data_IF_531376932244
#
_entry.id   IF_531376932244
#
_cell.length_a   1.000
_cell.length_b   1.000
_cell.length_c   1.000
_cell.angle_alpha   90.00
_cell.angle_beta   90.00
_cell.angle_gamma   90.00
#
_symmetry.space_group_name_H-M   'P 1'
#
loop_
_entity.id
_entity.type
_entity.pdbx_description
1 polymer ?
#
# COMPACT_ATOMS: atom_id res chain seq x y z
N UNK A 1 -14.75 -41.14 -4.85
CA UNK A 1 -13.48 -40.57 -5.15
C UNK A 1 -13.38 -38.86 -5.15
N UNK A 2 -13.69 -38.33 -6.49
CA UNK A 2 -13.98 -37.07 -6.74
C UNK A 2 -14.66 -36.06 -5.65
N UNK A 3 -15.76 -36.65 -4.65
CA UNK A 3 -16.27 -35.67 -3.95
C UNK A 3 -15.35 -35.67 -2.84
N UNK A 4 -14.96 -36.59 -2.09
CA UNK A 4 -13.64 -37.21 -1.29
C UNK A 4 -12.27 -35.76 -1.77
N UNK A 5 -11.90 -35.77 -2.93
CA UNK A 5 -11.02 -34.42 -3.09
C UNK A 5 -11.67 -33.27 -2.96
N UNK A 6 -12.59 -33.00 -3.79
CA UNK A 6 -13.55 -31.68 -3.60
C UNK A 6 -13.51 -31.53 -2.28
N UNK A 7 -14.17 -32.47 -1.25
CA UNK A 7 -14.08 -31.79 0.56
C UNK A 7 -12.96 -31.76 0.94
N UNK A 8 -11.52 -31.97 0.54
CA UNK A 8 -10.11 -32.11 0.73
C UNK A 8 -10.04 -30.93 0.25
N UNK A 9 -9.77 -30.15 -0.77
CA UNK A 9 -9.38 -29.21 -1.36
C UNK A 9 -10.11 -27.86 -0.42
N UNK A 10 -11.26 -27.76 -0.24
CA UNK A 10 -12.25 -27.11 0.42
C UNK A 10 -11.84 -26.76 1.99
N UNK A 11 -10.68 -27.83 2.27
CA UNK A 11 -10.37 -27.66 3.69
C UNK A 11 -9.15 -27.13 4.07
N UNK A 12 -8.58 -26.92 2.96
CA UNK A 12 -7.44 -26.27 3.21
C UNK A 12 -7.06 -24.76 3.05
N UNK A 13 -6.18 -24.14 3.73
CA UNK A 13 -6.02 -22.90 3.27
C UNK A 13 -4.78 -22.73 3.18
N UNK A 14 -4.67 -21.98 2.04
CA UNK A 14 -2.95 -21.80 1.32
C UNK A 14 -2.92 -20.12 1.33
N UNK A 15 -1.67 -19.96 2.29
CA UNK A 15 -1.43 -18.95 2.46
C UNK A 15 -0.32 -18.47 1.93
N UNK A 16 0.07 -17.44 1.40
CA UNK A 16 1.58 -17.32 0.80
C UNK A 16 2.43 -16.50 1.79
N UNK A 17 4.02 -16.82 1.71
CA UNK A 17 4.35 -16.04 2.12
C UNK A 17 5.45 -15.17 1.74
N UNK A 18 5.35 -13.94 1.61
CA UNK A 18 6.19 -13.49 0.87
C UNK A 18 7.56 -13.31 1.15
N UNK A 19 8.52 -13.12 0.35
CA UNK A 19 9.75 -12.88 0.06
C UNK A 19 9.71 -11.53 0.40
N UNK A 20 11.02 -11.82 0.84
CA UNK A 20 12.09 -10.00 1.44
C UNK A 20 12.45 -9.62 0.25
N UNK A 21 12.19 -8.76 -0.45
CA UNK A 21 13.39 -7.76 -1.70
C UNK A 21 14.40 -7.50 -1.04
N UNK A 22 15.53 -7.87 -1.79
CA UNK A 22 16.59 -7.79 -1.95
C UNK A 22 17.37 -5.80 -2.08
N UNK A 23 17.97 -5.62 -1.12
CA UNK A 23 18.75 -4.20 -0.99
C UNK A 23 19.47 -3.72 -2.16
N UNK A 24 19.69 -2.39 -2.19
CA UNK A 24 20.38 -2.27 -3.56
C UNK A 24 21.84 -0.95 -2.46
N UNK A 25 22.60 -1.17 -2.44
CA UNK A 25 24.01 -0.93 -1.96
C UNK A 25 24.93 0.18 -2.84
N UNK A 26 25.50 1.31 -2.83
CA UNK A 26 26.81 1.69 -3.16
C UNK A 26 27.96 0.89 -3.42
N UNK A 27 28.87 1.17 -4.06
CA UNK A 27 29.93 0.70 -4.07
C UNK A 27 31.08 0.58 -2.39
N UNK A 28 30.92 1.27 -1.52
CA UNK A 28 31.08 1.66 -0.13
C UNK A 28 30.26 0.70 0.87
N UNK A 29 28.91 0.15 -0.01
CA UNK A 29 28.00 -0.96 1.13
C UNK A 29 26.86 0.14 1.83
N UNK A 30 26.29 1.69 1.80
CA UNK A 30 25.81 2.62 2.14
C UNK A 30 24.52 2.04 1.22
N UNK A 31 23.52 1.73 2.23
CA UNK A 31 22.05 1.52 1.57
C UNK A 31 21.23 2.30 0.85
N UNK A 32 20.72 2.48 -0.35
CA UNK A 32 20.50 3.02 -1.55
C UNK A 32 18.85 2.56 -1.32
N UNK A 33 18.63 1.68 -1.69
CA UNK A 33 17.22 1.19 -1.12
C UNK A 33 16.77 -0.01 -0.20
N UNK A 34 16.29 -0.09 0.76
CA UNK A 34 15.64 -1.33 1.45
C UNK A 34 14.08 -1.63 1.55
N UNK A 35 14.20 -2.61 2.36
CA UNK A 35 12.79 -3.41 2.32
C UNK A 35 12.34 -3.20 3.88
N UNK A 36 11.09 -2.79 4.57
CA UNK A 36 10.49 -2.79 5.56
C UNK A 36 9.31 -3.77 5.36
N UNK A 37 9.59 -4.70 6.94
CA UNK A 37 8.27 -4.83 6.66
C UNK A 37 7.04 -4.10 7.60
N UNK A 38 6.11 -4.22 6.60
CA UNK A 38 4.84 -3.16 7.51
C UNK A 38 3.69 -4.17 7.21
N UNK A 39 2.47 -3.72 7.70
CA UNK A 39 1.22 -4.50 7.90
C UNK A 39 -0.17 -3.75 6.91
N UNK A 40 -0.69 -4.44 6.38
CA UNK A 40 -2.37 -4.24 6.02
C UNK A 40 -3.20 -4.72 7.86
N UNK A 41 -3.99 -3.26 7.23
CA UNK A 41 -5.40 -3.96 8.29
C UNK A 41 -6.01 -4.07 7.74
N UNK A 42 -6.79 -4.85 8.06
CA UNK A 42 -8.15 -5.61 7.67
C UNK A 42 -9.55 -5.70 8.27
N UNK A 43 -11.16 -5.92 8.23
CA UNK A 43 -11.75 -6.22 9.17
C UNK A 43 -12.90 -7.21 8.23
N UNK A 44 -13.29 -7.84 8.83
CA UNK A 44 -14.77 -8.72 9.04
C UNK A 44 -15.84 -8.14 9.36
N UNK A 45 -16.68 -7.05 8.56
CA UNK A 45 -17.55 -6.55 9.41
C UNK A 45 -19.19 -7.19 9.27
N UNK A 46 -19.20 -8.39 8.84
CA UNK A 46 -20.01 -9.57 8.72
C UNK A 46 -19.99 -10.31 9.70
N UNK A 47 -18.37 -10.24 10.03
CA UNK A 47 -18.20 -11.46 11.11
C UNK A 47 -18.34 -10.51 13.00
N UNK A 48 -18.51 -9.21 12.70
CA UNK A 48 -18.29 -8.03 13.60
C UNK A 48 -19.26 -8.19 14.00
N UNK A 49 -19.72 -8.74 15.25
CA UNK A 49 -21.38 -8.69 15.85
C UNK A 49 -21.59 -7.93 16.55
N UNK A 50 -20.74 -7.39 17.08
CA UNK A 50 -21.02 -5.87 17.43
C UNK A 50 -21.67 -4.76 16.95
N UNK A 51 -20.95 -4.34 15.29
CA UNK A 51 -21.54 -3.58 14.45
C UNK A 51 -22.81 -3.53 14.40
N UNK A 52 -23.94 -4.71 14.47
CA UNK A 52 -25.37 -4.84 14.25
C UNK A 52 -25.71 -5.41 14.83
N UNK A 53 -26.83 -5.58 15.35
CA UNK A 53 -28.33 -6.19 16.04
C UNK A 53 -28.37 -7.15 15.66
N UNK A 54 -29.12 -8.12 15.58
CA UNK A 54 -29.98 -9.08 14.62
C UNK A 54 -31.07 -9.51 15.20
N UNK A 55 -32.17 -9.39 14.29
CA UNK A 55 -33.89 -9.95 14.52
C UNK A 55 -34.60 -10.71 13.61
N UNK A 56 -35.23 -11.45 14.31
CA UNK A 56 -35.70 -12.54 13.60
C UNK A 56 -37.38 -12.24 13.16
N UNK A 57 -37.90 -12.11 11.86
CA UNK A 57 -38.87 -12.06 11.54
C UNK A 57 -39.52 -12.83 11.73
N UNK A 58 -41.19 -12.65 11.47
CA UNK A 58 -42.47 -13.57 11.92
C UNK A 58 -42.02 -15.18 10.61
N UNK A 59 -41.70 -14.57 9.23
CA UNK A 59 -41.08 -15.54 7.94
C UNK A 59 -39.67 -16.36 8.49
N UNK A 60 -39.30 -16.37 9.63
CA UNK A 60 -37.93 -16.69 9.90
C UNK A 60 -36.96 -16.36 8.97
N UNK A 61 -36.54 -14.63 8.60
CA UNK A 61 -35.98 -14.04 7.72
C UNK A 61 -34.99 -13.51 9.07
N UNK A 62 -33.81 -13.48 8.99
CA UNK A 62 -32.63 -12.77 10.22
C UNK A 62 -32.52 -11.28 9.08
N UNK A 63 -32.86 -10.21 10.22
CA UNK A 63 -32.27 -9.07 9.91
C UNK A 63 -31.47 -8.36 10.24
N UNK A 64 -29.88 -7.82 9.91
CA UNK A 64 -28.88 -7.03 11.10
C UNK A 64 -29.61 -5.58 10.43
N UNK A 65 -29.65 -4.82 11.82
CA UNK A 65 -29.82 -3.63 11.98
C UNK A 65 -28.18 -2.90 12.46
N UNK A 66 -27.48 -2.25 11.34
CA UNK A 66 -26.21 -1.62 11.77
C UNK A 66 -26.38 -0.37 13.29
N UNK A 67 -25.35 -1.06 14.03
CA UNK A 67 -25.18 0.26 15.07
C UNK A 67 -24.43 1.33 14.77
N UNK A 68 -24.70 2.25 15.05
CA UNK A 68 -23.54 3.68 14.42
C UNK A 68 -23.03 3.82 15.37
N UNK A 69 -23.29 3.24 17.14
CA UNK A 69 -22.84 4.29 18.33
C UNK A 69 -21.27 2.94 18.44
N UNK A 70 -22.02 1.42 18.30
CA UNK A 70 -20.30 0.96 18.35
C UNK A 70 -19.64 0.74 17.32
N UNK A 71 -20.01 0.99 15.98
CA UNK A 71 -19.32 1.39 14.76
C UNK A 71 -18.27 2.99 15.02
N UNK A 72 -18.89 4.19 15.44
CA UNK A 72 -18.23 5.40 15.85
C UNK A 72 -17.18 4.93 16.32
N UNK A 73 -17.28 3.86 18.24
CA UNK A 73 -16.17 3.65 18.95
C UNK A 73 -15.27 3.08 18.43
N UNK A 74 -15.14 2.01 18.01
CA UNK A 74 -14.53 1.30 17.50
C UNK A 74 -13.33 1.65 16.47
N UNK A 75 -14.22 2.88 15.61
CA UNK A 75 -13.52 3.41 14.28
C UNK A 75 -12.41 4.90 15.29
N UNK A 76 -13.26 5.62 16.02
CA UNK A 76 -12.24 6.39 16.86
C UNK A 76 -11.19 5.43 17.35
N UNK A 77 -11.23 4.55 18.18
CA UNK A 77 -10.29 3.84 18.94
C UNK A 77 -9.03 3.34 18.22
N UNK A 78 -9.34 2.68 16.65
CA UNK A 78 -8.49 2.45 15.42
C UNK A 78 -8.21 3.97 15.06
N UNK A 79 -8.82 4.50 14.87
CA UNK A 79 -7.89 5.87 14.44
C UNK A 79 -7.10 6.68 14.79
N UNK A 80 -7.46 6.65 16.42
CA UNK A 80 -6.37 7.63 16.88
C UNK A 80 -4.74 6.55 17.39
N UNK A 81 -4.86 4.97 17.23
CA UNK A 81 -3.94 4.19 16.80
C UNK A 81 -3.16 4.42 15.41
N UNK A 82 -3.43 4.42 14.54
CA UNK A 82 -3.55 4.80 12.69
C UNK A 82 -2.56 5.69 13.34
N UNK A 83 -3.14 7.31 13.77
CA UNK A 83 -2.24 8.26 13.55
C UNK A 83 -1.49 8.19 14.53
N UNK A 84 -1.41 7.99 15.81
CA UNK A 84 -0.26 8.17 16.61
C UNK A 84 1.19 7.68 15.93
N UNK A 85 1.76 6.98 15.07
CA UNK A 85 2.87 6.53 14.43
C UNK A 85 3.29 5.70 15.23
N UNK A 86 2.98 5.58 16.97
CA UNK A 86 3.99 4.37 17.36
C UNK A 86 2.82 3.64 18.11
N UNK A 87 1.57 3.88 18.08
CA UNK A 87 0.67 3.27 18.76
C UNK A 87 0.18 3.57 20.30
N UNK A 88 0.75 4.01 20.70
CA UNK A 88 0.95 4.15 22.44
C UNK A 88 0.50 5.79 22.72
N UNK A 89 1.17 7.05 22.02
CA UNK A 89 1.01 8.04 21.94
C UNK A 89 -0.48 8.44 22.04
N UNK A 90 -1.40 8.26 22.22
CA UNK A 90 -2.88 8.11 21.45
C UNK A 90 -3.43 10.00 21.75
N UNK A 91 -2.94 10.61 23.00
CA UNK A 91 -3.04 12.24 23.53
C UNK A 91 -2.50 13.03 22.75
N UNK A 92 -1.28 12.88 21.77
CA UNK A 92 -0.95 13.94 21.01
C UNK A 92 -1.23 13.66 19.25
N UNK A 93 -2.50 12.74 19.07
CA UNK A 93 -3.27 13.01 18.18
C UNK A 93 -4.24 13.94 17.95
N UNK A 94 -4.02 14.90 17.21
CA UNK A 94 -5.08 16.38 17.19
C UNK A 94 -6.54 15.43 16.36
N UNK A 95 -7.25 15.51 17.19
CA UNK A 95 -8.67 15.16 16.69
C UNK A 95 -9.68 16.12 16.40
N UNK A 96 -9.17 17.29 16.05
CA UNK A 96 -9.87 18.49 14.92
C UNK A 96 -9.33 18.23 14.04
N UNK A 97 -8.29 17.65 13.67
CA UNK A 97 -7.67 18.04 12.41
C UNK A 97 -8.30 17.68 11.45
N UNK A 98 -8.18 17.69 10.05
CA UNK A 98 -8.60 16.88 9.11
C UNK A 98 -8.42 15.91 8.57
N UNK A 99 -6.68 15.34 8.46
CA UNK A 99 -6.26 14.37 8.71
C UNK A 99 -6.92 12.95 9.48
N UNK A 100 -7.28 13.57 10.52
CA UNK A 100 -8.17 12.74 11.74
C UNK A 100 -9.56 12.35 11.18
N UNK A 101 -9.91 13.46 10.48
CA UNK A 101 -11.66 13.37 10.38
C UNK A 101 -11.33 12.33 9.01
N UNK A 102 -10.59 12.72 8.04
CA UNK A 102 -10.22 11.61 7.09
C UNK A 102 -10.51 9.92 7.27
N UNK A 103 -9.31 10.17 7.84
CA UNK A 103 -9.05 8.62 8.58
C UNK A 103 -10.00 8.49 9.45
N UNK A 104 -10.58 8.92 10.20
CA UNK A 104 -11.96 8.29 10.76
C UNK A 104 -13.16 7.67 9.97
N UNK A 105 -13.33 8.61 8.85
CA UNK A 105 -14.05 8.57 8.02
C UNK A 105 -14.23 7.51 7.23
N UNK A 106 -12.52 7.07 6.83
CA UNK A 106 -12.26 6.60 6.08
C UNK A 106 -12.75 4.38 6.99
N UNK A 107 -12.31 4.46 8.23
CA UNK A 107 -12.49 3.71 9.21
C UNK A 107 -13.81 3.33 9.19
N UNK A 108 -14.54 4.12 9.39
CA UNK A 108 -15.89 4.36 9.81
C UNK A 108 -17.08 3.63 8.64
N UNK A 109 -16.55 4.24 7.53
CA UNK A 109 -17.48 4.13 6.25
C UNK A 109 -16.64 2.67 6.28
N UNK A 110 -15.67 1.70 6.50
CA UNK A 110 -15.31 0.62 5.96
C UNK A 110 -15.60 -0.30 6.68
N UNK A 111 -15.69 -0.14 8.33
CA UNK A 111 -17.00 -0.78 9.40
C UNK A 111 -18.37 -1.02 8.97
N UNK A 112 -18.63 0.38 8.64
CA UNK A 112 -20.68 0.53 8.61
C UNK A 112 -21.31 -0.63 6.87
N UNK A 113 -20.13 -1.68 6.60
CA UNK A 113 -20.52 -2.26 5.55
C UNK A 113 -20.76 -3.61 6.18
N UNK A 114 -21.74 -3.67 6.94
CA UNK A 114 -21.56 -4.93 7.77
C UNK A 114 -22.06 -6.43 6.89
N UNK A 115 -22.65 -6.15 5.45
CA UNK A 115 -22.25 -7.36 4.83
C UNK A 115 -21.26 -7.78 4.13
N UNK A 116 -20.31 -7.06 4.41
CA UNK A 116 -18.83 -7.64 4.00
C UNK A 116 -18.17 -8.58 4.83
N UNK A 117 -17.36 -9.57 3.99
CA UNK A 117 -16.52 -10.20 4.54
C UNK A 117 -15.14 -9.58 4.56
N UNK A 118 -14.67 -8.76 4.14
CA UNK A 118 -13.32 -8.01 4.06
C UNK A 118 -13.37 -6.30 3.39
N UNK A 119 -12.71 -5.28 4.61
CA UNK A 119 -12.56 -4.43 4.09
C UNK A 119 -11.21 -3.86 4.96
N UNK A 120 -10.61 -3.04 3.84
CA UNK A 120 -9.36 -2.42 4.01
C UNK A 120 -9.24 -1.17 5.00
N UNK A 121 -8.97 -1.20 6.23
CA UNK A 121 -8.49 -0.56 7.25
C UNK A 121 -7.93 0.95 7.34
N UNK A 122 -6.48 0.44 6.77
CA UNK A 122 -5.04 0.57 6.84
C UNK A 122 -4.06 -0.01 5.61
N UNK A 123 -3.27 0.38 5.31
CA UNK A 123 -1.91 -0.43 4.67
C UNK A 123 -0.85 0.52 5.08
N UNK A 124 0.01 -0.27 5.19
CA UNK A 124 1.40 -0.40 4.71
C UNK A 124 1.62 0.17 6.50
N UNK A 125 1.25 -0.36 7.41
CA UNK A 125 1.04 0.45 8.81
C UNK A 125 2.45 -0.38 9.37
N UNK A 126 3.24 0.42 10.04
CA UNK A 126 4.09 -0.59 11.12
C UNK A 126 4.10 -1.38 12.51
N UNK A 127 5.11 -1.77 12.57
CA UNK A 127 4.24 -2.86 13.55
C UNK A 127 4.12 -2.73 15.05
N UNK A 128 4.39 -1.64 15.86
CA UNK A 128 4.24 -0.71 16.56
C UNK A 128 2.70 -0.75 16.83
N UNK A 129 1.81 0.52 15.45
CA UNK A 129 0.99 0.50 15.86
C UNK A 129 -0.33 -0.65 15.56
N UNK A 130 0.46 -2.28 14.38
CA UNK A 130 -0.01 -3.00 14.48
C UNK A 130 -0.61 -3.71 15.68
N UNK A 131 0.40 -3.73 16.80
CA UNK A 131 0.54 -4.47 17.73
C UNK A 131 -1.03 -3.51 18.74
N UNK A 132 -0.48 -2.38 19.00
CA UNK A 132 -1.80 -1.80 19.21
C UNK A 132 -3.17 -1.77 18.84
N UNK A 133 -3.00 -1.69 17.41
CA UNK A 133 -4.46 -2.31 17.19
C UNK A 133 -5.03 -3.73 17.34
N UNK A 134 -4.21 -4.57 17.22
CA UNK A 134 -4.81 -5.62 17.80
C UNK A 134 -4.62 -5.86 19.49
N UNK A 135 -3.86 -5.29 20.63
CA UNK A 135 -4.22 -5.37 21.67
C UNK A 135 -5.96 -4.43 22.31
N UNK A 136 -6.14 -3.47 21.55
CA UNK A 136 -7.41 -2.51 21.40
C UNK A 136 -8.17 -3.32 21.27
N UNK A 137 -8.34 -4.10 19.94
CA UNK A 137 -9.51 -5.02 19.52
C UNK A 137 -9.65 -6.24 20.73
N UNK A 138 -8.60 -6.91 21.03
CA UNK A 138 -8.71 -8.00 21.79
C UNK A 138 -9.17 -7.21 23.18
N UNK A 139 -8.76 -6.08 23.67
CA UNK A 139 -9.21 -5.85 24.82
C UNK A 139 -10.51 -5.41 25.15
N UNK A 140 -11.10 -4.65 23.56
CA UNK A 140 -12.38 -4.00 23.38
C UNK A 140 -13.03 -5.44 23.10
N UNK A 141 -12.88 -6.59 22.99
CA UNK A 141 -13.67 -7.60 22.65
C UNK A 141 -14.23 -8.20 24.13
N UNK A 142 -12.94 -8.28 24.80
CA UNK A 142 -12.88 -8.79 26.26
C UNK A 142 -13.65 -8.01 27.11
N UNK A 143 -14.10 -6.43 26.84
CA UNK A 143 -14.80 -5.76 27.85
C UNK A 143 -16.28 -5.87 27.33
N UNK A 144 -16.48 -6.11 26.21
CA UNK A 144 -18.29 -6.71 25.64
C UNK A 144 -18.36 -7.56 25.33
N UNK A 145 -17.74 -8.94 26.17
CA UNK A 145 -18.08 -10.20 26.35
C UNK A 145 -19.04 -10.72 27.27
N UNK A 146 -20.35 -10.72 27.51
CA UNK A 146 -21.19 -10.78 28.10
C UNK A 146 -21.21 -12.26 28.10
N UNK A 147 -22.05 -12.69 29.76
CA UNK A 147 -22.09 -14.25 29.63
C UNK A 147 -22.80 -15.15 28.67
N UNK A 148 -22.91 -16.76 28.67
CA UNK A 148 -23.78 -17.15 28.21
C UNK A 148 -25.24 -17.01 28.13
N UNK A 149 -25.61 -16.76 27.01
CA UNK A 149 -27.19 -16.95 26.45
C UNK A 149 -27.46 -15.78 25.56
N UNK A 150 -28.96 -15.50 25.58
CA UNK A 150 -29.10 -14.20 24.28
C UNK A 150 -28.46 -12.94 24.38
N UNK A 151 -27.82 -12.57 25.02
CA UNK A 151 -27.04 -11.54 25.32
C UNK A 151 -25.65 -11.94 25.12
N UNK A 152 -25.22 -11.78 24.30
CA UNK A 152 -24.39 -12.34 23.10
C UNK A 152 -23.84 -10.64 22.36
N UNK A 153 -22.88 -10.16 23.29
CA UNK A 153 -22.43 -8.85 22.90
C UNK A 153 -21.48 -9.10 22.19
N UNK A 154 -21.38 -8.46 20.62
CA UNK A 154 -20.84 -9.02 19.82
C UNK A 154 -19.09 -8.73 19.75
N UNK A 155 -18.57 -9.38 18.89
CA UNK A 155 -16.97 -9.01 18.55
C UNK A 155 -16.61 -8.17 17.37
N UNK A 156 -15.38 -7.61 17.26
CA UNK A 156 -14.81 -6.69 16.04
C UNK A 156 -13.95 -7.98 15.64
N UNK A 157 -14.15 -8.41 14.28
CA UNK A 157 -13.08 -9.48 13.90
C UNK A 157 -11.99 -8.26 12.56
N UNK A 158 -10.81 -8.10 12.94
CA UNK A 158 -9.93 -7.51 12.82
C UNK A 158 -8.92 -8.06 12.32
N UNK A 159 -8.53 -8.18 11.14
CA UNK A 159 -7.44 -8.76 11.20
C UNK A 159 -5.91 -8.40 10.77
N UNK A 160 -4.68 -8.88 10.53
CA UNK A 160 -3.64 -8.09 9.70
C UNK A 160 -2.54 -9.12 9.12
N UNK A 161 -2.41 -8.10 7.74
CA UNK A 161 -1.48 -9.07 7.09
C UNK A 161 -0.10 -8.37 6.61
N UNK A 162 0.36 -9.26 6.75
CA UNK A 162 2.02 -9.05 6.59
C UNK A 162 2.06 -8.34 5.04
N UNK A 163 2.47 -7.00 4.40
CA UNK A 163 3.03 -6.38 3.60
C UNK A 163 4.65 -6.09 4.05
N UNK A 164 5.18 -5.81 3.01
CA UNK A 164 6.23 -4.44 2.55
C UNK A 164 6.57 -3.91 2.06
N UNK A 165 7.20 -2.54 2.37
CA UNK A 165 7.28 -1.12 1.85
C UNK A 165 8.66 -1.29 1.26
N UNK A 166 9.15 -0.68 0.01
CA UNK A 166 10.15 -0.40 -0.19
C UNK A 166 10.80 1.00 0.24
N UNK A 167 11.99 1.49 0.72
CA UNK A 167 11.85 2.41 1.27
C UNK A 167 13.60 3.43 0.44
N UNK A 168 13.27 4.53 0.21
CA UNK A 168 14.83 5.28 -0.85
C UNK A 168 15.17 5.99 0.29
N UNK A 169 16.28 5.82 1.72
CA UNK A 169 16.39 6.38 2.08
C UNK A 169 16.82 8.08 2.10
N UNK A 170 16.99 8.32 0.84
CA UNK A 170 17.68 9.41 0.48
C UNK A 170 17.45 10.26 -0.45
N UNK A 171 15.78 9.93 -0.79
CA UNK A 171 14.73 10.46 -1.62
C UNK A 171 15.47 10.48 -3.27
N UNK A 172 14.96 11.83 -3.69
CA UNK A 172 15.74 11.72 -5.32
C UNK A 172 16.57 11.66 -5.66
N UNK A 173 17.60 11.01 -4.61
CA UNK A 173 19.22 10.33 -4.62
C UNK A 173 19.36 9.52 -5.66
N UNK A 174 19.80 9.73 -7.16
CA UNK A 174 19.88 8.50 -8.25
C UNK A 174 18.68 7.77 -8.87
N UNK A 175 17.44 8.47 -8.13
CA UNK A 175 16.44 8.58 -8.19
C UNK A 175 15.89 7.86 -10.07
N UNK A 176 16.48 8.29 -11.29
CA UNK A 176 16.72 7.73 -12.75
C UNK A 176 17.02 6.31 -12.44
N UNK A 177 17.96 6.21 -11.55
CA UNK A 177 19.16 4.93 -11.66
C UNK A 177 18.80 3.98 -11.05
N UNK A 178 18.15 4.09 -9.66
CA UNK A 178 17.18 3.59 -8.40
C UNK A 178 16.18 2.75 -9.15
N UNK A 179 14.95 3.87 -9.74
CA UNK A 179 13.81 3.65 -10.34
C UNK A 179 12.94 2.91 -9.18
N UNK A 180 11.70 2.80 -9.06
CA UNK A 180 10.87 2.42 -8.16
C UNK A 180 9.74 1.60 -8.43
N UNK A 181 9.06 0.55 -7.33
CA UNK A 181 8.33 -0.30 -7.33
C UNK A 181 6.80 -0.10 -6.73
N UNK A 182 6.23 -0.75 -7.64
CA UNK A 182 4.39 -0.47 -7.46
C UNK A 182 4.47 -0.62 -5.82
N UNK A 183 2.86 -0.71 -5.49
CA UNK A 183 2.29 -0.84 -4.31
C UNK A 183 2.66 -1.81 -3.70
N UNK A 184 2.75 -3.66 -4.71
CA UNK A 184 2.78 -4.36 -4.31
C UNK A 184 4.49 -4.88 -4.30
N UNK A 185 5.26 -3.78 -4.50
CA UNK A 185 7.29 -4.19 -4.60
C UNK A 185 7.33 -4.90 -5.86
N UNK A 186 7.23 -4.71 -6.78
CA UNK A 186 7.23 -4.70 -7.97
C UNK A 186 7.60 -3.43 -8.68
N UNK A 187 8.91 -3.94 -9.34
CA UNK A 187 10.02 -3.42 -9.78
C UNK A 187 9.33 -2.90 -11.39
N UNK A 188 8.82 -1.04 -11.48
CA UNK A 188 8.20 -0.62 -12.60
C UNK A 188 9.55 0.06 -13.01
N UNK A 189 10.37 0.93 -12.86
CA UNK A 189 11.19 1.66 -13.52
C UNK A 189 12.82 1.72 -12.83
N UNK A 190 13.67 1.90 -13.58
CA UNK A 190 15.25 1.57 -13.40
C UNK A 190 16.26 0.76 -13.05
N UNK A 191 16.58 0.13 -11.89
CA UNK A 191 17.13 -1.04 -11.53
C UNK A 191 16.07 -1.81 -11.25
N UNK A 192 15.44 -1.15 -9.96
CA UNK A 192 14.24 -1.81 -9.65
C UNK A 192 13.83 -2.86 -10.61
N UNK A 193 13.41 -2.44 -11.68
CA UNK A 193 12.88 -3.35 -12.87
C UNK A 193 13.80 -4.02 -13.78
N UNK A 194 14.51 -3.69 -13.92
CA UNK A 194 16.25 -4.52 -14.76
C UNK A 194 16.51 -5.70 -13.92
N UNK A 195 16.37 -5.36 -12.44
CA UNK A 195 16.80 -6.80 -11.61
C UNK A 195 15.81 -7.65 -11.34
N UNK A 196 14.94 -6.96 -11.52
CA UNK A 196 13.74 -7.58 -10.66
C UNK A 196 13.70 -8.62 -10.44
N UNK A 197 13.66 -9.89 -11.55
CA UNK A 197 13.89 -11.50 -10.74
C UNK A 197 15.40 -11.31 -10.29
N UNK A 198 16.12 -11.10 -9.91
CA UNK A 198 17.55 -10.83 -9.12
C UNK A 198 16.62 -10.43 -7.48
N UNK A 199 16.37 -9.43 -7.44
CA UNK A 199 16.06 -8.61 -5.99
C UNK A 199 14.62 -9.37 -5.05
N UNK A 200 13.51 -9.73 -6.24
CA UNK A 200 12.15 -9.91 -5.94
C UNK A 200 11.81 -11.19 -4.66
N UNK A 201 13.18 -11.97 -4.93
CA UNK A 201 13.06 -13.69 -4.30
C UNK A 201 11.86 -14.41 -5.20
N UNK A 202 11.66 -15.01 -4.33
CA UNK A 202 10.59 -16.53 -4.56
C UNK A 202 9.78 -16.58 -3.70
N UNK A 203 8.15 -16.15 -3.51
CA UNK A 203 7.32 -16.30 -2.20
C UNK A 203 7.11 -17.82 -2.41
N UNK A 204 6.97 -17.86 -0.60
CA UNK A 204 6.89 -19.26 -0.01
C UNK A 204 5.24 -19.44 0.44
N UNK A 205 5.09 -20.73 0.33
CA UNK A 205 3.42 -20.94 0.76
C UNK A 205 3.40 -21.72 2.42
N UNK A 206 2.15 -21.52 3.20
CA UNK A 206 1.92 -22.30 4.60
C UNK A 206 0.45 -22.81 3.71
N UNK A 207 -0.04 -24.29 3.93
CA UNK A 207 -1.01 -24.98 3.72
C UNK A 207 -1.29 -25.52 4.98
N UNK A 208 -2.77 -25.03 5.24
CA UNK A 208 -2.90 -25.50 6.50
C UNK A 208 -4.51 -25.87 6.63
N UNK A 209 -4.83 -26.81 7.12
CA UNK A 209 -6.42 -26.80 7.09
C UNK A 209 -6.90 -25.87 8.10
N UNK A 210 -8.20 -25.66 7.28
CA UNK A 210 -9.18 -24.64 8.08
C UNK A 210 -10.50 -25.27 8.77
N UNK A 211 -10.67 -24.41 9.45
CA UNK A 211 -11.51 -25.43 10.17
C UNK A 211 -13.34 -24.75 9.78
N UNK A 212 -14.54 -25.11 9.91
CA UNK A 212 -15.72 -24.93 9.19
C UNK A 212 -16.45 -23.24 8.83
N UNK A 213 -15.30 -22.22 9.73
CA UNK A 213 -15.54 -21.07 9.88
C UNK A 213 -14.82 -20.13 8.99
N UNK A 214 -13.76 -20.71 8.48
CA UNK A 214 -12.69 -20.55 7.35
C UNK A 214 -11.50 -19.87 8.04
N UNK A 215 -10.78 -20.22 9.44
CA UNK A 215 -9.66 -20.09 10.17
C UNK A 215 -9.26 -21.02 9.93
N UNK A 216 -7.33 -20.70 9.68
CA UNK A 216 -6.54 -21.74 10.17
C UNK A 216 -6.46 -22.37 11.21
N UNK A 217 -6.35 -23.50 11.71
CA UNK A 217 -6.73 -24.65 12.74
C UNK A 217 -5.00 -24.96 12.69
N UNK A 218 -4.70 -24.40 14.06
CA UNK A 218 -3.19 -24.56 14.57
C UNK A 218 -2.91 -26.25 14.24
N UNK A 219 -2.31 -27.01 13.87
CA UNK A 219 -2.43 -28.52 12.99
C UNK A 219 -0.67 -28.11 12.91
N UNK A 220 -0.42 -29.42 13.39
CA UNK A 220 1.21 -30.02 13.40
C UNK A 220 1.44 -30.05 11.86
N UNK A 221 0.59 -30.29 11.15
CA UNK A 221 0.81 -31.36 9.86
C UNK A 221 0.56 -29.97 8.90
N UNK A 222 0.96 -28.52 9.04
CA UNK A 222 1.17 -27.75 8.48
C UNK A 222 2.49 -27.39 7.13
N UNK A 223 2.23 -27.44 6.69
CA UNK A 223 2.98 -27.90 5.13
C UNK A 223 3.55 -26.36 4.72
N UNK A 224 4.98 -26.29 5.20
CA UNK A 224 5.21 -24.59 4.48
C UNK A 224 6.48 -24.82 3.68
N UNK A 225 6.35 -24.21 2.45
CA UNK A 225 7.75 -23.94 1.69
C UNK A 225 7.90 -22.54 1.88
N UNK A 226 9.15 -22.59 2.39
CA UNK A 226 9.70 -21.36 2.95
C UNK A 226 10.00 -20.40 1.91
N UNK A 227 9.90 -18.96 2.17
CA UNK A 227 10.24 -17.95 1.07
C UNK A 227 11.62 -18.07 0.80
N UNK A 228 12.18 -17.63 -0.29
CA UNK A 228 13.90 -17.76 -0.47
C UNK A 228 13.83 -16.12 -1.09
N UNK A 229 14.10 -15.26 -0.24
CA UNK A 229 14.36 -13.90 -0.18
C UNK A 229 15.16 -13.67 -1.14
N UNK A 230 15.29 -12.37 -1.64
CA UNK A 230 15.61 -11.68 -3.20
C UNK A 230 17.42 -11.80 -2.77
N UNK A 231 18.10 -11.14 -3.84
CA UNK A 231 19.78 -10.63 -3.42
C UNK A 231 20.00 -9.46 -4.16
N UNK A 232 20.94 -9.44 -2.73
CA UNK A 232 21.26 -7.85 -2.51
C UNK A 232 21.99 -7.66 -3.88
N UNK A 233 21.82 -6.16 -4.29
CA UNK A 233 22.80 -5.16 -5.43
C UNK A 233 23.48 -4.68 -4.82
N UNK A 234 24.78 -4.80 -5.32
CA UNK A 234 26.20 -3.59 -5.09
C UNK A 234 26.37 -2.96 -6.27
N UNK A 235 26.31 -1.91 -6.09
CA UNK A 235 26.50 -0.98 -7.75
C UNK A 235 27.91 -0.47 -7.83
N UNK A 236 28.34 0.23 -8.70
CA UNK A 236 29.93 0.86 -8.86
C UNK A 236 29.27 2.27 -8.60
N UNK A 237 28.23 2.91 -8.25
CA UNK A 237 28.09 4.06 -7.76
C UNK A 237 28.74 4.54 -6.43
N UNK A 238 29.57 5.58 -6.40
CA UNK A 238 29.90 6.30 -5.09
C UNK A 238 28.79 7.32 -4.73
N UNK A 239 28.25 6.85 -3.32
CA UNK A 239 27.20 8.00 -2.75
C UNK A 239 28.06 9.47 -2.91
N UNK A 240 29.01 9.33 -2.48
CA UNK A 240 29.57 11.23 -2.50
C UNK A 240 30.09 11.92 -4.09
N UNK A 241 30.43 10.65 -4.97
CA UNK A 241 30.57 11.27 -5.82
C UNK A 241 29.43 11.73 -6.92
N UNK A 242 28.37 10.65 -6.72
CA UNK A 242 26.85 11.02 -7.15
C UNK A 242 26.05 12.02 -6.11
N UNK A 243 26.42 12.38 -5.10
CA UNK A 243 26.01 13.77 -4.38
C UNK A 243 26.68 15.34 -4.86
N UNK A 244 27.91 15.08 -5.01
CA UNK A 244 28.84 15.93 -5.98
C UNK A 244 28.03 16.63 -7.55
N UNK A 245 28.05 15.62 -8.28
CA UNK A 245 27.78 15.79 -9.33
C UNK A 245 25.37 16.05 -9.40
N UNK A 246 24.58 15.28 -8.52
CA UNK A 246 23.98 15.96 -8.47
C UNK A 246 23.64 17.14 -8.14
N UNK A 247 24.04 18.35 -7.39
CA UNK A 247 24.48 18.98 -6.91
C UNK A 247 24.99 20.25 -7.78
N UNK A 248 25.89 19.56 -7.92
CA UNK A 248 26.57 20.51 -9.90
C UNK A 248 25.63 20.57 -10.91
N UNK A 249 24.94 19.41 -10.89
CA UNK A 249 23.84 19.37 -11.96
C UNK A 249 22.90 20.11 -11.84
N UNK A 250 21.87 19.94 -10.62
CA UNK A 250 21.05 21.14 -10.17
C UNK A 250 21.68 22.73 -10.64
N UNK A 251 22.67 23.14 -10.40
CA UNK A 251 23.08 24.65 -10.06
C UNK A 251 23.06 24.77 -11.32
N UNK A 252 24.05 24.09 -12.63
CA UNK A 252 24.13 24.16 -13.73
C UNK A 252 22.75 24.54 -14.67
N UNK A 253 21.51 23.22 -14.23
CA UNK A 253 20.37 23.46 -15.03
C UNK A 253 19.93 24.89 -14.45
N UNK A 254 19.72 25.07 -13.24
CA UNK A 254 18.79 26.48 -12.99
C UNK A 254 20.04 28.02 -13.58
N UNK A 255 21.09 27.98 -13.95
CA UNK A 255 21.64 28.83 -14.03
C UNK A 255 21.94 28.97 -15.65
N UNK A 256 21.64 28.40 -16.35
CA UNK A 256 21.35 27.93 -17.64
C UNK A 256 19.85 27.95 -18.22
N UNK A 257 19.00 28.02 -17.78
CA UNK A 257 17.45 27.88 -17.54
C UNK A 257 17.47 26.60 -18.82
N UNK A 258 17.68 25.22 -18.20
CA UNK A 258 17.68 24.61 -19.25
C UNK A 258 16.06 23.83 -19.21
N UNK A 259 15.04 23.99 -20.14
CA UNK A 259 13.76 24.11 -20.28
C UNK A 259 13.66 22.61 -20.06
N UNK A 260 14.25 21.54 -20.72
CA UNK A 260 13.45 20.08 -20.85
C UNK A 260 14.59 19.26 -20.12
N UNK A 261 15.91 18.72 -20.26
CA UNK A 261 16.93 17.81 -19.28
C UNK A 261 18.26 18.18 -19.29
N UNK A 262 18.76 18.15 -18.13
CA UNK A 262 19.93 17.74 -17.84
C UNK A 262 20.63 16.29 -17.46
N UNK A 263 21.67 16.13 -18.11
CA UNK A 263 22.11 14.65 -17.31
C UNK A 263 24.11 14.66 -17.49
N UNK A 264 24.08 13.96 -16.10
CA UNK A 264 25.40 14.40 -16.18
C UNK A 264 26.08 12.54 -15.53
N UNK A 265 27.41 11.96 -16.54
CA UNK A 265 27.96 10.79 -16.09
C UNK A 265 28.97 10.79 -15.49
N UNK A 266 29.56 10.11 -14.62
CA UNK A 266 31.18 10.12 -14.31
C UNK A 266 31.33 8.60 -14.19
N UNK A 267 32.52 8.22 -15.03
CA UNK A 267 32.66 6.89 -15.29
C UNK A 267 34.36 6.66 -15.13
N UNK A 268 34.93 5.76 -14.68
CA UNK A 268 36.40 5.18 -14.11
C UNK A 268 36.84 4.86 -15.69
N UNK A 269 37.68 5.95 -16.15
CA UNK A 269 37.96 5.65 -17.22
C UNK A 269 38.93 3.90 -18.05
N UNK A 270 39.29 3.23 -16.64
CA UNK A 270 40.25 2.56 -16.92
C UNK A 270 39.49 1.13 -16.51
N UNK A 271 38.32 1.16 -15.67
CA UNK A 271 37.40 -0.02 -14.96
C UNK A 271 36.42 0.00 -16.06
N UNK A 272 36.16 1.03 -16.85
CA UNK A 272 34.61 1.37 -17.00
C UNK A 272 33.44 1.15 -15.84
N UNK A 273 33.74 1.52 -15.08
CA UNK A 273 32.69 1.61 -13.73
C UNK A 273 32.13 3.04 -14.09
N UNK A 274 30.53 2.90 -13.63
CA UNK A 274 29.93 4.11 -13.48
C UNK A 274 29.99 4.63 -11.93
N UNK A 275 30.32 5.62 -11.98
CA UNK A 275 30.67 6.07 -10.04
C UNK A 275 29.55 7.02 -9.98
N UNK A 276 28.79 8.04 -10.51
CA UNK A 276 27.87 8.36 -10.78
C UNK A 276 27.16 8.99 -12.09
N UNK A 277 25.56 8.89 -12.27
CA UNK A 277 24.98 8.95 -12.93
C UNK A 277 23.53 9.73 -13.09
N UNK A 278 23.20 11.36 -13.20
CA UNK A 278 22.34 11.89 -12.31
C UNK A 278 21.84 12.18 -13.51
N UNK A 279 20.80 12.88 -13.29
CA UNK A 279 19.43 13.32 -14.53
C UNK A 279 18.63 14.35 -13.51
N UNK A 280 18.42 15.70 -14.27
CA UNK A 280 17.38 16.94 -13.84
C UNK A 280 16.29 17.00 -15.16
N UNK A 281 14.87 16.83 -14.57
CA UNK A 281 14.47 16.97 -13.06
C UNK A 281 14.41 15.56 -13.04
N UNK A 282 14.51 15.00 -11.56
CA UNK A 282 14.49 13.98 -10.53
C UNK A 282 12.61 14.13 -10.09
N UNK A 283 12.54 12.69 -9.57
CA UNK A 283 11.62 12.84 -8.69
C UNK A 283 11.84 11.76 -7.26
N UNK A 284 11.01 11.89 -6.52
CA UNK A 284 11.04 11.23 -5.58
C UNK A 284 10.42 9.96 -5.67
N UNK A 285 11.27 8.40 -5.58
CA UNK A 285 10.99 7.15 -5.82
C UNK A 285 9.92 6.54 -4.87
N UNK A 286 10.16 7.39 -3.50
CA UNK A 286 9.17 6.95 -2.29
C UNK A 286 7.81 7.15 -2.70
N UNK A 287 7.70 8.53 -3.26
CA UNK A 287 6.71 9.16 -4.01
C UNK A 287 6.66 9.30 -5.52
N UNK A 288 6.69 8.41 -6.47
CA UNK A 288 7.17 8.77 -7.96
C UNK A 288 6.38 9.10 -8.66
N UNK A 289 4.84 9.15 -8.12
CA UNK A 289 3.36 9.89 -9.06
C UNK A 289 3.01 10.90 -8.33
N UNK A 290 4.16 11.56 -7.09
CA UNK A 290 4.03 13.58 -6.86
C UNK A 290 4.28 14.28 -7.81
N UNK A 291 3.48 14.62 -8.43
CA UNK A 291 3.79 16.12 -9.63
C UNK A 291 3.65 17.08 -8.84
N UNK A 292 3.28 17.45 -7.69
CA UNK A 292 2.79 18.70 -6.95
C UNK A 292 3.89 19.66 -6.96
N UNK A 293 5.16 19.22 -7.03
CA UNK A 293 6.39 20.36 -7.40
C UNK A 293 6.73 20.77 -8.75
N UNK A 294 6.06 20.42 -9.46
CA UNK A 294 5.69 20.63 -10.93
C UNK A 294 3.84 20.74 -11.38
N UNK A 295 3.15 21.20 -10.48
CA UNK A 295 1.87 21.49 -10.82
C UNK A 295 1.58 23.27 -11.05
N UNK A 296 2.32 23.62 -11.24
CA UNK A 296 2.22 25.32 -11.18
C UNK A 296 2.84 25.39 -12.61
N UNK A 297 4.18 24.75 -12.80
CA UNK A 297 4.47 24.41 -14.29
C UNK A 297 3.53 23.67 -15.70
N UNK A 298 2.98 22.73 -14.78
CA UNK A 298 1.97 21.60 -15.92
C UNK A 298 0.63 22.53 -15.82
N UNK A 299 -0.07 23.41 -14.97
CA UNK A 299 -1.24 24.18 -14.75
C UNK A 299 -0.70 25.25 -16.22
N UNK A 300 0.59 26.09 -16.39
CA UNK A 300 1.08 26.92 -16.49
C UNK A 300 0.92 26.88 -18.32
N UNK A 301 1.45 25.15 -18.68
CA UNK A 301 1.86 24.64 -19.79
C UNK A 301 0.35 24.15 -20.52
N UNK A 302 -0.40 23.73 -19.45
CA UNK A 302 -2.16 23.48 -20.22
C UNK A 302 -3.08 24.50 -20.10
N UNK A 303 -2.41 25.65 -19.71
CA UNK A 303 -3.19 26.61 -20.00
C UNK A 303 -2.61 27.62 -21.47
N UNK A 304 -1.00 27.59 -21.64
CA UNK A 304 -0.51 27.79 -22.84
C UNK A 304 -1.33 26.92 -24.34
N UNK A 305 -1.45 26.01 -23.90
CA UNK A 305 -1.91 25.04 -25.38
C UNK A 305 -2.83 23.84 -24.88
N UNK A 306 -4.14 24.98 -24.48
CA UNK A 306 -5.22 23.72 -23.73
C UNK A 306 -5.76 22.42 -25.02
N UNK A 307 -5.37 22.78 -26.11
CA UNK A 307 -6.00 21.77 -27.15
C UNK A 307 -4.77 20.57 -27.34
N UNK A 308 -3.88 20.50 -26.64
CA UNK A 308 -3.09 19.73 -26.70
C UNK A 308 -3.34 18.72 -25.28
N UNK A 309 -3.45 19.11 -24.34
CA UNK A 309 -3.66 18.89 -22.66
C UNK A 309 -4.94 18.46 -22.40
N UNK A 310 -6.29 18.83 -23.51
CA UNK A 310 -7.49 18.01 -23.54
C UNK A 310 -7.96 16.94 -23.42
N UNK A 311 -8.55 16.03 -22.48
CA UNK A 311 -8.91 14.87 -22.34
C UNK A 311 -10.50 15.21 -22.55
N UNK A 312 -10.86 13.96 -23.94
CA UNK A 312 -11.62 13.65 -24.59
C UNK A 312 -12.59 12.61 -23.86
N UNK A 313 -13.77 12.31 -23.73
CA UNK A 313 -14.67 11.18 -23.42
C UNK A 313 -14.77 10.14 -24.77
N UNK A 314 -14.01 8.70 -24.21
CA UNK A 314 -14.61 7.83 -25.01
C UNK A 314 -15.19 7.08 -25.49
N UNK A 315 -15.72 6.21 -26.56
CA UNK A 315 -17.29 6.26 -26.71
C UNK A 315 -17.45 4.78 -25.81
N UNK A 316 -18.82 4.33 -25.48
CA UNK A 316 -18.73 3.42 -24.64
C UNK A 316 -18.86 1.90 -24.83
N UNK A 317 -19.49 2.25 -26.68
CA UNK A 317 -18.75 0.78 -27.01
C UNK A 317 -17.94 0.66 -28.21
N UNK A 318 -17.48 1.72 -28.48
CA UNK A 318 -15.81 1.70 -29.07
C UNK A 318 -14.92 2.20 -28.79
N UNK A 319 -14.31 1.90 -27.65
CA UNK A 319 -13.15 2.80 -27.45
C UNK A 319 -11.78 3.37 -27.74
N UNK A 320 -11.91 2.79 -29.02
CA UNK A 320 -11.02 3.65 -30.31
C UNK A 320 -11.76 4.79 -31.17
N UNK A 321 -13.09 5.01 -29.99
CA UNK A 321 -13.73 6.55 -30.56
C UNK A 321 -14.01 7.29 -29.76
N UNK A 322 -13.63 8.96 -29.75
CA UNK A 322 -14.28 9.99 -28.51
C UNK A 322 -15.70 9.75 -28.99
N UNK A 323 -16.56 10.01 -27.52
CA UNK A 323 -17.85 10.42 -27.56
C UNK A 323 -18.25 11.92 -27.95
N UNK A 324 -18.94 11.79 -28.74
CA UNK A 324 -19.66 12.97 -29.54
C UNK A 324 -20.82 13.80 -29.24
N UNK A 325 -21.26 15.26 -29.40
CA UNK A 325 -22.01 15.97 -29.17
C UNK A 325 -23.35 15.72 -30.01
N UNK A 326 -23.92 16.47 -29.54
CA UNK A 326 -24.99 16.23 -31.00
C UNK A 326 -24.89 17.22 -32.42
N UNK A 327 -23.78 18.45 -32.22
CA UNK A 327 -23.23 18.62 -33.17
C UNK A 327 -22.20 18.18 -34.12
N UNK A 328 -21.57 16.59 -33.43
CA UNK A 328 -20.37 15.93 -34.59
C UNK A 328 -19.42 15.96 -33.38
N UNK A 329 -19.18 17.23 -32.08
CA UNK A 329 -17.38 17.69 -31.56
C UNK A 329 -17.43 16.45 -30.43
N UNK A 330 -15.75 16.56 -30.16
CA UNK A 330 -15.70 15.22 -28.97
C UNK A 330 -16.22 16.25 -28.08
N UNK A 331 -16.59 15.61 -26.78
CA UNK A 331 -16.61 16.05 -25.40
C UNK A 331 -16.09 15.91 -24.92
N UNK A 332 -15.69 16.85 -24.48
CA UNK A 332 -14.29 16.77 -23.00
C UNK A 332 -14.49 16.23 -21.91
N UNK A 333 -13.66 15.61 -21.53
CA UNK A 333 -13.69 15.17 -19.47
C UNK A 333 -13.59 15.90 -18.70
N UNK A 334 -14.73 16.00 -18.04
CA UNK A 334 -14.94 16.98 -16.95
C UNK A 334 -13.94 16.69 -15.63
N UNK A 335 -13.51 15.65 -15.41
CA UNK A 335 -12.22 15.61 -14.46
C UNK A 335 -10.72 15.45 -14.65
#
# INVERSE_FOLDING_TARGET
AKYRQYAAQQQLLDTTVKATRGEIYDANGITLASTSVVWNIWADPSYSSILYTTSTNDDKTTVRTFDPTMCAEVSQGITLRLLSGDGESLDAVDTSSEEYTQQYQTVYDALSKIDSSYVVLATKVNNAVKLSIEDYVSGFNKAHKKGSGADRIGRVSVSTEKSSQRNYPYGAFAAAVLGFTDGEGVGTYGLEKSYQSTLAGVDGRTITRRNAVGNAIADQNATTFAAKDGSNLVLSLDVNVQEIVERYLTEAVAANNVENRGCAIVMNVKTGAILAMASKPDFDPNTPLDYSANLAYLQEQVAAEPELYTIYLRDENDPKKYKLDENGNKIEDPD
#
